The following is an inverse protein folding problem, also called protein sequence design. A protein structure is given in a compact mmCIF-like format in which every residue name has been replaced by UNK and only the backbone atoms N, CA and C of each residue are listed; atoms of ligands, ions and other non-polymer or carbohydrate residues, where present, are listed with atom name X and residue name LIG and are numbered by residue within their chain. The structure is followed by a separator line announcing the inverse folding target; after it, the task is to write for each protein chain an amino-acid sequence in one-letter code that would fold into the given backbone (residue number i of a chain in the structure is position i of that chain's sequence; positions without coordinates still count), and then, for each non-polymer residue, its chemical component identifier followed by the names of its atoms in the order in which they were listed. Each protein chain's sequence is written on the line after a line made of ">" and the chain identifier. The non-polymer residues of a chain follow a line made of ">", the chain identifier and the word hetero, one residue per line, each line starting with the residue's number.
data_IF_938840758723
#
_entry.id   IF_938840758723
#
_cell.length_a   1.000
_cell.length_b   1.000
_cell.length_c   1.000
_cell.angle_alpha   90.00
_cell.angle_beta   90.00
_cell.angle_gamma   90.00
#
_symmetry.space_group_name_H-M   'P 1'
#
loop_
_entity.id
_entity.type
_entity.pdbx_description
1 polymer ?
#
# COMPACT_ATOMS: atom_id res chain seq x y z
N UNK A 1 17.46 28.24 -18.25
CA UNK A 1 18.61 27.57 -18.82
C UNK A 1 17.84 25.85 -19.39
N UNK A 2 17.73 25.36 -20.71
CA UNK A 2 16.81 25.00 -20.79
C UNK A 2 17.51 23.79 -20.27
N UNK A 3 16.56 22.95 -19.62
CA UNK A 3 17.00 21.37 -19.78
C UNK A 3 16.59 20.37 -20.93
N UNK A 4 17.60 20.16 -21.73
CA UNK A 4 17.72 18.83 -22.51
C UNK A 4 17.05 17.89 -22.18
N UNK A 5 15.69 17.50 -22.30
CA UNK A 5 15.76 16.03 -22.61
C UNK A 5 16.30 15.15 -23.01
N UNK A 6 17.65 14.74 -22.40
CA UNK A 6 18.14 13.80 -23.22
C UNK A 6 17.14 12.42 -23.29
N UNK A 7 16.93 12.12 -24.50
CA UNK A 7 16.21 10.91 -24.91
C UNK A 7 17.13 9.58 -24.49
N UNK A 8 16.04 8.80 -23.61
CA UNK A 8 16.76 7.66 -22.67
C UNK A 8 16.40 6.71 -24.00
N UNK A 9 17.73 5.98 -24.11
CA UNK A 9 17.94 4.55 -24.95
C UNK A 9 16.77 3.93 -24.55
N UNK A 10 16.38 2.85 -25.34
CA UNK A 10 15.43 1.88 -25.03
C UNK A 10 15.32 0.76 -26.42
N UNK A 11 15.00 -0.62 -25.68
CA UNK A 11 14.67 -1.80 -26.08
C UNK A 11 13.55 -2.17 -25.84
N UNK A 12 12.33 -2.16 -27.31
CA UNK A 12 11.72 -2.44 -27.15
C UNK A 12 11.31 -4.20 -27.30
N UNK A 13 9.95 -4.43 -26.92
CA UNK A 13 9.86 -5.79 -27.10
C UNK A 13 8.63 -6.18 -27.06
N UNK A 14 7.49 -5.97 -28.11
CA UNK A 14 6.46 -6.24 -28.99
C UNK A 14 5.80 -7.52 -29.35
N UNK A 15 4.50 -7.62 -29.00
CA UNK A 15 3.67 -8.74 -29.30
C UNK A 15 4.02 -10.07 -28.73
N UNK A 16 4.29 -9.86 -27.55
CA UNK A 16 4.22 -11.20 -26.08
C UNK A 16 2.89 -11.54 -25.90
N UNK A 17 2.52 -12.99 -26.71
CA UNK A 17 1.40 -13.53 -26.92
C UNK A 17 1.20 -14.26 -25.55
N UNK A 18 0.52 -14.66 -24.83
CA UNK A 18 0.11 -15.81 -23.72
C UNK A 18 -1.26 -15.76 -23.40
N UNK A 19 -1.64 -17.01 -23.13
CA UNK A 19 -3.07 -17.12 -23.19
C UNK A 19 -2.95 -17.79 -21.42
N UNK A 20 -4.11 -16.53 -20.66
CA UNK A 20 -3.69 -16.69 -19.40
C UNK A 20 -5.37 -16.59 -18.39
N UNK A 21 -5.43 -16.82 -17.65
CA UNK A 21 -6.60 -16.12 -16.78
C UNK A 21 -6.91 -14.96 -16.59
N UNK A 22 -7.41 -14.29 -16.69
CA UNK A 22 -7.69 -13.04 -16.35
C UNK A 22 -8.92 -12.28 -16.31
N UNK A 23 -9.63 -11.20 -15.57
CA UNK A 23 -10.84 -11.17 -15.52
C UNK A 23 -11.37 -10.99 -14.84
N UNK A 24 -12.53 -10.25 -14.16
CA UNK A 24 -13.96 -10.47 -13.10
C UNK A 24 -15.04 -11.09 -13.18
N UNK A 25 -15.50 -11.13 -14.51
CA UNK A 25 -16.48 -12.61 -14.81
C UNK A 25 -16.13 -13.53 -14.68
N UNK A 26 -16.83 -14.54 -14.31
CA UNK A 26 -17.21 -16.20 -14.16
C UNK A 26 -16.83 -16.79 -15.21
N UNK A 27 -17.26 -16.62 -16.25
CA UNK A 27 -16.63 -16.87 -17.73
C UNK A 27 -15.10 -16.87 -17.67
N UNK A 28 -14.15 -16.18 -17.33
CA UNK A 28 -13.04 -15.46 -18.14
C UNK A 28 -12.20 -16.16 -16.96
N UNK A 29 -13.19 -16.86 -15.29
CA UNK A 29 -12.01 -17.61 -14.07
C UNK A 29 -11.63 -19.08 -14.54
N UNK A 30 -12.54 -19.30 -15.49
CA UNK A 30 -12.68 -21.02 -15.60
C UNK A 30 -11.63 -20.92 -17.21
N UNK A 31 -11.77 -20.27 -18.37
CA UNK A 31 -10.89 -20.48 -19.20
C UNK A 31 -10.04 -19.11 -19.85
N UNK A 32 -8.99 -19.74 -20.05
CA UNK A 32 -7.75 -18.82 -20.89
C UNK A 32 -7.98 -17.89 -21.56
N UNK A 33 -8.03 -16.81 -21.80
CA UNK A 33 -7.97 -15.88 -22.56
C UNK A 33 -6.64 -15.36 -23.21
N UNK A 34 -6.60 -15.26 -24.41
CA UNK A 34 -5.69 -14.74 -25.35
C UNK A 34 -5.32 -12.66 -24.79
N UNK A 35 -3.88 -12.42 -24.13
CA UNK A 35 -3.45 -11.38 -24.16
C UNK A 35 -2.65 -11.41 -24.78
N UNK A 36 -1.97 -10.02 -25.05
CA UNK A 36 -0.82 -9.48 -25.80
C UNK A 36 0.32 -8.22 -24.60
N UNK A 37 1.31 -8.80 -24.40
CA UNK A 37 2.25 -7.73 -24.00
C UNK A 37 2.91 -7.05 -24.77
N UNK A 38 3.38 -5.83 -24.71
CA UNK A 38 4.54 -4.95 -24.98
C UNK A 38 4.77 -4.32 -23.68
N UNK A 39 6.30 -4.04 -24.16
CA UNK A 39 7.23 -3.33 -23.17
C UNK A 39 8.28 -2.48 -24.22
N UNK A 40 8.61 -1.44 -23.26
CA UNK A 40 9.85 0.17 -23.99
C UNK A 40 10.86 -0.20 -22.46
N UNK A 41 11.84 -0.40 -22.43
CA UNK A 41 12.78 -0.56 -21.27
C UNK A 41 13.74 0.51 -21.82
N UNK A 42 13.82 1.58 -20.73
CA UNK A 42 14.88 2.48 -20.53
C UNK A 42 15.88 1.51 -20.35
N UNK A 43 17.38 1.83 -20.59
CA UNK A 43 18.69 1.37 -20.17
C UNK A 43 19.31 2.18 -21.13
N UNK A 44 20.71 2.66 -20.42
CA UNK A 44 21.64 3.21 -20.78
C UNK A 44 22.38 1.66 -21.99
N UNK A 45 22.49 2.38 -23.11
CA UNK A 45 23.22 1.51 -24.09
C UNK A 45 24.50 2.03 -24.67
N UNK A 46 24.80 2.97 -23.95
CA UNK A 46 26.31 4.16 -23.90
C UNK A 46 27.44 2.97 -24.21
N UNK A 47 27.58 2.03 -23.18
CA UNK A 47 28.46 0.70 -23.04
C UNK A 47 28.26 -0.63 -23.79
N UNK A 48 27.41 -1.13 -23.95
CA UNK A 48 27.12 -1.96 -25.02
C UNK A 48 27.50 -1.78 -26.41
N UNK A 49 26.80 -0.44 -26.80
CA UNK A 49 27.34 0.01 -28.22
C UNK A 49 28.72 -0.04 -28.41
N UNK A 50 29.97 0.01 -27.48
CA UNK A 50 31.02 0.13 -27.85
C UNK A 50 31.60 -0.99 -27.43
N UNK A 51 31.13 -2.10 -26.63
CA UNK A 51 31.92 -3.29 -26.32
C UNK A 51 31.21 -4.07 -26.94
N UNK A 52 30.00 -4.69 -27.57
CA UNK A 52 28.94 -5.38 -28.44
C UNK A 52 29.07 -7.33 -27.35
N UNK A 53 28.88 -6.77 -26.16
CA UNK A 53 29.38 -7.30 -24.95
C UNK A 53 27.22 -7.42 -24.23
N UNK A 54 26.95 -8.70 -24.02
CA UNK A 54 25.53 -8.95 -23.96
C UNK A 54 25.14 -8.56 -22.00
N UNK A 55 26.43 -8.65 -21.17
CA UNK A 55 26.84 -8.58 -20.33
C UNK A 55 26.42 -6.39 -19.85
N UNK A 56 26.90 -5.85 -20.85
CA UNK A 56 26.47 -5.02 -20.76
C UNK A 56 25.29 -3.69 -21.24
N UNK A 57 24.17 -4.90 -21.29
CA UNK A 57 22.99 -4.33 -21.75
C UNK A 57 21.84 -5.44 -21.13
N UNK A 58 20.55 -5.56 -21.26
CA UNK A 58 19.58 -5.92 -20.72
C UNK A 58 19.39 -7.43 -21.36
N UNK A 59 19.01 -8.62 -21.57
CA UNK A 59 19.17 -9.30 -21.86
C UNK A 59 17.68 -9.70 -22.37
N UNK A 60 17.29 -9.50 -23.20
CA UNK A 60 16.25 -9.23 -23.64
C UNK A 60 15.17 -10.08 -23.50
N UNK A 61 15.91 -11.56 -24.17
CA UNK A 61 15.38 -12.84 -23.78
C UNK A 61 14.71 -13.64 -22.77
N UNK A 62 16.23 -13.08 -21.64
CA UNK A 62 15.77 -13.46 -20.51
C UNK A 62 14.64 -12.38 -20.25
N UNK A 63 14.26 -11.52 -20.35
CA UNK A 63 13.17 -10.51 -19.83
C UNK A 63 11.97 -11.11 -20.27
N UNK A 64 11.74 -11.53 -21.68
CA UNK A 64 10.83 -12.23 -22.40
C UNK A 64 10.63 -13.15 -21.94
N UNK A 65 11.32 -14.17 -21.50
CA UNK A 65 10.74 -15.47 -20.78
C UNK A 65 10.42 -15.31 -19.73
N UNK A 66 10.63 -14.24 -18.57
CA UNK A 66 10.33 -13.95 -16.81
C UNK A 66 9.00 -13.63 -17.18
N UNK A 67 8.79 -12.66 -18.22
CA UNK A 67 7.06 -12.09 -18.35
C UNK A 67 6.64 -12.68 -18.98
N UNK A 68 6.81 -13.78 -19.79
CA UNK A 68 5.84 -15.05 -20.07
C UNK A 68 5.33 -15.80 -19.11
N UNK A 69 6.34 -15.84 -18.47
CA UNK A 69 6.04 -16.82 -17.12
C UNK A 69 4.89 -16.46 -16.07
N UNK A 70 5.61 -14.91 -16.15
CA UNK A 70 4.36 -14.41 -14.82
C UNK A 70 3.33 -14.19 -15.22
N UNK A 71 2.78 -13.91 -16.55
CA UNK A 71 1.59 -14.00 -17.14
C UNK A 71 1.06 -15.06 -16.93
N UNK A 72 1.61 -16.45 -17.71
CA UNK A 72 0.94 -17.58 -17.62
C UNK A 72 0.38 -18.11 -16.63
N UNK A 73 1.46 -17.93 -15.31
CA UNK A 73 1.12 -18.28 -13.97
C UNK A 73 -0.12 -17.34 -13.06
N UNK A 74 -0.41 -16.31 -14.01
CA UNK A 74 -1.39 -14.87 -13.63
C UNK A 74 -3.07 -15.28 -12.98
N UNK A 75 -3.55 -15.15 -12.21
CA UNK A 75 -4.86 -15.51 -11.80
C UNK A 75 -5.30 -14.26 -11.14
N UNK A 76 -4.90 -13.02 -11.83
CA UNK A 76 -5.58 -11.55 -11.29
C UNK A 76 -6.27 -11.22 -12.08
N UNK A 77 -7.39 -10.78 -11.43
CA UNK A 77 -8.33 -10.43 -11.81
C UNK A 77 -8.55 -8.70 -12.68
N UNK A 78 -7.57 -8.19 -12.73
CA UNK A 78 -7.55 -6.69 -13.36
C UNK A 78 -6.36 -6.96 -14.56
N UNK A 79 -6.56 -5.81 -15.14
CA UNK A 79 -5.07 -6.74 -16.19
C UNK A 79 -4.23 -4.92 -15.44
N UNK A 80 -4.50 -3.87 -14.74
CA UNK A 80 -3.37 -3.18 -13.82
C UNK A 80 -2.45 -4.00 -12.91
N UNK A 81 -3.34 -5.13 -12.29
CA UNK A 81 -2.47 -5.76 -11.30
C UNK A 81 -1.44 -7.19 -12.10
N UNK A 82 -1.83 -7.03 -13.11
CA UNK A 82 -0.65 -8.01 -13.94
C UNK A 82 0.09 -7.19 -14.64
N UNK A 83 0.00 -5.80 -15.04
CA UNK A 83 0.56 -4.92 -16.15
C UNK A 83 1.73 -4.65 -14.43
N UNK A 84 0.99 -4.43 -13.52
CA UNK A 84 1.81 -3.74 -12.15
C UNK A 84 3.36 -5.08 -11.84
N UNK A 85 2.92 -6.31 -11.70
CA UNK A 85 3.62 -7.52 -11.51
C UNK A 85 4.52 -7.93 -12.58
N UNK A 86 4.48 -7.36 -14.18
CA UNK A 86 5.20 -7.55 -14.99
C UNK A 86 5.94 -6.24 -14.98
N UNK A 87 5.65 -5.38 -14.53
CA UNK A 87 6.61 -4.04 -14.41
C UNK A 87 7.87 -4.32 -13.28
N UNK A 88 7.43 -4.63 -12.04
CA UNK A 88 8.10 -5.38 -10.78
C UNK A 88 9.09 -6.42 -11.39
N UNK A 89 9.04 -7.22 -11.95
CA UNK A 89 9.67 -8.52 -12.82
C UNK A 89 10.54 -8.07 -13.67
N UNK A 90 10.02 -7.16 -14.65
CA UNK A 90 11.22 -6.29 -15.73
C UNK A 90 12.23 -5.36 -14.50
N UNK A 91 11.56 -4.71 -13.84
CA UNK A 91 12.98 -3.65 -13.51
C UNK A 91 13.65 -4.35 -12.11
N UNK A 92 13.39 -5.94 -11.55
CA UNK A 92 14.54 -6.80 -11.16
C UNK A 92 16.08 -7.01 -11.90
N UNK A 93 15.97 -6.46 -13.52
CA UNK A 93 16.60 -6.82 -14.06
C UNK A 93 17.47 -5.56 -14.00
N UNK A 94 18.92 -5.37 -13.45
CA UNK A 94 19.92 -4.27 -12.96
C UNK A 94 20.14 -3.15 -13.82
N UNK A 95 19.82 -3.83 -15.34
CA UNK A 95 20.76 -3.00 -16.09
C UNK A 95 18.80 -1.77 -16.98
N UNK A 96 18.34 -2.38 -16.26
CA UNK A 96 16.38 -1.53 -16.33
C UNK A 96 16.27 -0.58 -15.74
N UNK A 97 16.73 0.52 -16.10
CA UNK A 97 16.01 2.26 -15.29
C UNK A 97 14.74 1.87 -14.84
N UNK A 98 13.87 2.05 -16.85
CA UNK A 98 12.56 1.92 -16.19
C UNK A 98 11.65 1.11 -17.67
N UNK A 99 10.52 1.01 -17.12
CA UNK A 99 9.44 0.19 -17.58
C UNK A 99 8.47 0.86 -18.06
N UNK A 100 7.98 0.84 -19.52
CA UNK A 100 6.71 1.10 -20.15
C UNK A 100 5.57 -0.24 -20.42
N UNK A 101 4.59 -0.97 -19.42
CA UNK A 101 4.08 -2.26 -20.08
C UNK A 101 2.92 -1.83 -20.17
N UNK A 102 2.74 -1.97 -21.79
CA UNK A 102 1.09 -1.98 -22.66
C UNK A 102 0.76 -3.95 -22.33
N UNK A 103 -0.62 -3.85 -21.34
CA UNK A 103 -1.05 -5.25 -21.92
C UNK A 103 -2.37 -5.00 -22.50
N UNK A 104 -2.65 -6.07 -22.96
CA UNK A 104 -4.09 -5.85 -24.58
C UNK A 104 -4.52 -7.37 -24.10
N UNK A 105 -6.01 -7.00 -24.06
CA UNK A 105 -6.96 -7.68 -24.05
C UNK A 105 -7.59 -7.95 -25.22
N UNK A 106 -6.96 -8.87 -26.48
CA UNK A 106 -6.84 -9.60 -27.95
C UNK A 106 -8.93 -9.53 -28.16
N UNK A 107 -10.01 -9.72 -26.94
CA UNK A 107 -10.96 -10.41 -26.96
C UNK A 107 -11.41 -9.92 -25.52
N UNK A 108 -11.63 -8.97 -25.30
CA UNK A 108 -12.45 -8.28 -24.43
C UNK A 108 -14.04 -8.79 -24.26
N UNK A 109 -14.91 -9.50 -23.38
CA UNK A 109 -16.22 -10.35 -23.01
C UNK A 109 -17.44 -9.04 -22.70
N UNK A 110 -17.38 -7.71 -23.51
CA UNK A 110 -17.89 -6.88 -23.20
C UNK A 110 -19.22 -6.91 -24.65
N UNK A 111 -20.46 -6.13 -24.49
CA UNK A 111 -21.80 -6.46 -25.04
C UNK A 111 -21.32 -5.41 -26.01
N UNK A 112 -20.21 -4.94 -26.73
CA UNK A 112 -20.18 -3.90 -28.01
C UNK A 112 -19.08 -4.11 -28.72
N UNK A 113 -18.69 -3.55 -29.90
CA UNK A 113 -17.97 -4.18 -30.93
C UNK A 113 -16.84 -3.36 -30.56
N UNK A 114 -15.75 -3.95 -29.62
CA UNK A 114 -14.36 -3.43 -29.39
C UNK A 114 -13.43 -4.56 -30.10
N UNK A 115 -12.92 -4.12 -30.28
CA UNK A 115 -11.50 -4.88 -30.83
C UNK A 115 -10.50 -5.26 -29.88
N UNK A 116 -10.41 -4.50 -28.79
CA UNK A 116 -9.42 -5.08 -27.64
C UNK A 116 -9.53 -4.00 -26.68
N UNK A 117 -8.90 -4.03 -25.33
CA UNK A 117 -9.22 -3.07 -24.37
C UNK A 117 -7.49 -3.19 -23.70
N UNK A 118 -6.92 -2.05 -23.31
CA UNK A 118 -4.90 -2.02 -22.92
C UNK A 118 -5.51 -1.25 -21.53
N UNK A 119 -4.61 -1.90 -21.14
CA UNK A 119 -4.00 -1.01 -19.90
C UNK A 119 -2.46 -0.47 -20.36
N UNK A 120 -1.57 0.83 -19.89
CA UNK A 120 -0.60 1.40 -19.91
C UNK A 120 0.25 1.79 -19.09
N UNK A 121 1.21 1.10 -18.35
CA UNK A 121 1.70 1.88 -17.19
C UNK A 121 2.94 2.66 -17.37
N UNK A 122 3.80 3.16 -16.60
CA UNK A 122 5.10 3.89 -16.57
C UNK A 122 5.65 3.19 -15.44
N UNK A 123 6.68 2.70 -14.91
CA UNK A 123 7.94 2.32 -13.64
C UNK A 123 9.07 2.37 -13.77
N UNK A 124 9.39 3.20 -12.80
CA UNK A 124 10.94 3.67 -12.68
C UNK A 124 11.79 2.69 -11.78
N UNK A 125 12.74 2.31 -11.57
CA UNK A 125 13.60 1.45 -10.80
C UNK A 125 13.98 2.55 -10.02
N UNK A 126 13.66 2.24 -8.46
CA UNK A 126 14.00 3.15 -7.60
C UNK A 126 15.64 2.82 -7.59
N UNK A 127 16.50 4.08 -7.68
CA UNK A 127 17.04 4.55 -8.08
C UNK A 127 17.96 4.31 -6.60
N UNK A 128 17.37 4.01 -5.43
CA UNK A 128 17.94 3.80 -4.00
C UNK A 128 17.89 1.94 -3.93
N UNK A 129 18.55 1.25 -5.18
CA UNK A 129 18.73 -0.44 -4.66
C UNK A 129 19.76 -0.88 -3.55
N UNK A 130 20.10 0.00 -2.52
CA UNK A 130 20.41 -0.18 -1.61
C UNK A 130 19.69 0.39 -0.18
N UNK A 131 18.51 1.30 -0.13
CA UNK A 131 17.67 1.75 0.35
C UNK A 131 16.08 1.65 0.15
N UNK A 132 15.79 0.00 0.44
CA UNK A 132 14.11 0.18 0.33
C UNK A 132 13.69 1.64 1.33
N UNK A 133 13.03 3.10 0.59
CA UNK A 133 13.12 3.93 1.15
C UNK A 133 11.92 3.57 1.78
N UNK A 134 12.09 2.84 3.36
CA UNK A 134 11.17 2.60 4.03
C UNK A 134 10.87 3.86 4.53
N UNK A 135 9.66 4.34 4.31
CA UNK A 135 9.13 5.56 5.03
C UNK A 135 8.40 5.11 6.41
N UNK A 136 8.49 5.76 7.31
CA UNK A 136 7.85 5.66 8.68
C UNK A 136 6.73 6.49 9.04
N UNK A 137 5.72 5.59 9.57
CA UNK A 137 4.25 5.80 9.90
C UNK A 137 3.81 5.57 11.07
N UNK A 138 3.20 6.49 11.69
CA UNK A 138 2.42 6.61 12.71
C UNK A 138 1.03 6.02 12.41
N UNK A 139 0.05 4.61 13.36
CA UNK A 139 -0.87 4.67 13.00
C UNK A 139 -1.61 4.48 14.60
N UNK A 140 -2.93 4.70 14.72
CA UNK A 140 -3.84 4.53 16.06
C UNK A 140 -4.66 3.48 15.37
N UNK A 141 -4.56 2.26 16.54
CA UNK A 141 -5.68 1.42 16.87
C UNK A 141 -7.18 1.78 17.52
N UNK A 142 -8.02 1.37 17.38
CA UNK A 142 -9.11 1.44 18.31
C UNK A 142 -10.40 0.26 18.22
N UNK A 143 -10.64 -0.06 19.48
CA UNK A 143 -11.88 -1.05 19.15
C UNK A 143 -12.30 -0.93 20.62
N UNK A 144 -13.61 -1.12 20.34
CA UNK A 144 -14.51 -1.09 21.32
C UNK A 144 -15.91 -2.63 21.18
N UNK A 145 -15.97 -3.22 20.67
CA UNK A 145 -16.68 -4.47 20.63
C UNK A 145 -16.18 -5.63 20.60
N UNK A 146 -16.97 -6.55 21.54
CA UNK A 146 -16.44 -8.06 21.40
C UNK A 146 -15.02 -8.24 21.50
N UNK A 147 -14.18 -9.25 21.15
CA UNK A 147 -12.59 -9.14 21.83
C UNK A 147 -11.39 -8.42 21.60
N UNK A 148 -12.01 -7.08 21.71
CA UNK A 148 -10.90 -5.95 21.81
C UNK A 148 -9.86 -6.30 21.42
N UNK A 149 -9.03 -7.00 22.41
CA UNK A 149 -7.91 -7.52 22.69
C UNK A 149 -7.21 -7.84 21.34
N UNK A 150 -8.11 -9.12 20.81
CA UNK A 150 -7.62 -10.01 19.46
C UNK A 150 -7.83 -9.02 18.27
N UNK A 151 -8.75 -8.14 18.46
CA UNK A 151 -8.21 -7.20 17.32
C UNK A 151 -7.55 -5.94 16.88
N UNK A 152 -7.26 -5.65 17.86
CA UNK A 152 -5.87 -5.16 18.58
C UNK A 152 -4.57 -6.06 18.06
N UNK A 153 -4.31 -6.98 18.42
CA UNK A 153 -3.46 -7.95 17.93
C UNK A 153 -3.08 -8.33 16.57
N UNK A 154 -4.58 -8.75 15.93
CA UNK A 154 -4.49 -8.72 14.57
C UNK A 154 -4.20 -7.44 13.75
N UNK A 155 -4.33 -6.45 13.88
CA UNK A 155 -4.47 -5.16 13.57
C UNK A 155 -2.73 -4.92 13.69
N UNK A 156 -2.38 -5.23 14.87
CA UNK A 156 -0.16 -5.39 14.73
C UNK A 156 0.55 -6.07 14.28
N UNK A 157 -0.37 -7.21 13.94
CA UNK A 157 0.36 -8.28 13.21
C UNK A 157 0.01 -8.34 11.33
N UNK A 158 -0.75 -7.37 11.20
CA UNK A 158 -0.97 -7.16 9.79
C UNK A 158 -0.30 -6.21 9.51
N UNK A 159 0.71 -5.41 10.38
CA UNK A 159 1.95 -4.84 9.66
C UNK A 159 3.54 -5.79 10.07
N UNK A 160 4.17 -5.59 9.11
CA UNK A 160 5.56 -6.34 9.29
C UNK A 160 6.85 -5.86 10.13
N UNK A 161 7.02 -4.36 9.44
CA UNK A 161 8.00 -3.93 10.37
C UNK A 161 7.51 -2.52 11.35
N UNK A 162 7.46 -3.39 12.73
CA UNK A 162 6.77 -2.26 14.03
C UNK A 162 8.31 -1.88 14.17
N UNK A 163 8.19 -0.78 14.96
CA UNK A 163 9.33 0.31 15.18
C UNK A 163 9.10 0.25 16.72
N UNK A 164 7.78 0.97 17.11
CA UNK A 164 7.46 0.96 18.31
C UNK A 164 5.79 0.47 18.48
N UNK A 165 5.64 0.09 19.80
CA UNK A 165 3.81 -0.01 20.23
C UNK A 165 3.74 0.58 21.68
N UNK A 166 3.05 1.71 21.68
CA UNK A 166 2.78 2.03 23.08
C UNK A 166 2.12 0.86 23.69
N UNK A 167 2.05 1.22 25.43
CA UNK A 167 0.89 0.75 26.41
C UNK A 167 -0.51 0.97 25.76
N UNK A 168 -1.64 -0.44 25.91
CA UNK A 168 -2.95 -0.49 25.37
C UNK A 168 -3.37 0.49 27.09
N UNK A 169 -4.02 2.02 26.42
CA UNK A 169 -5.21 2.41 27.24
C UNK A 169 -6.90 2.32 27.23
N UNK A 170 -7.60 2.14 28.19
CA UNK A 170 -8.91 2.28 28.29
C UNK A 170 -9.83 3.20 28.13
N UNK A 171 -10.47 3.98 27.31
CA UNK A 171 -11.06 4.99 27.60
C UNK A 171 -12.86 4.63 27.43
N UNK A 172 -13.46 6.03 27.83
CA UNK A 172 -15.09 6.22 27.57
C UNK A 172 -15.04 6.01 26.63
N UNK A 173 -16.32 5.83 25.71
CA UNK A 173 -16.94 6.55 24.36
C UNK A 173 -17.05 7.89 24.44
N UNK A 174 -16.49 9.06 23.24
CA UNK A 174 -16.46 10.08 23.39
C UNK A 174 -17.76 10.47 22.09
N UNK A 175 -19.08 10.60 22.48
CA UNK A 175 -20.27 10.73 22.26
C UNK A 175 -20.74 9.56 21.56
N UNK A 176 -21.68 9.91 20.53
CA UNK A 176 -22.30 8.50 19.99
C UNK A 176 -23.58 7.87 21.19
N UNK A 177 -24.17 6.65 21.04
CA UNK A 177 -25.63 5.90 21.57
C UNK A 177 -24.70 6.05 23.26
N UNK A 178 -26.03 5.87 23.98
CA UNK A 178 -25.10 6.14 25.08
C UNK A 178 -24.84 4.83 25.76
N UNK A 179 -25.24 2.82 25.31
CA UNK A 179 -24.78 2.19 25.78
C UNK A 179 -23.22 2.04 24.67
N UNK A 180 -22.52 2.25 24.78
CA UNK A 180 -21.09 1.88 24.04
C UNK A 180 -20.17 1.41 25.28
N UNK A 181 -19.19 0.26 24.52
CA UNK A 181 -18.36 -0.43 26.18
C UNK A 181 -17.12 0.62 25.35
N UNK A 182 -15.98 0.29 26.72
CA UNK A 182 -14.72 1.67 26.82
C UNK A 182 -14.12 0.87 25.45
N UNK A 183 -13.48 1.55 24.93
CA UNK A 183 -12.42 1.90 23.92
C UNK A 183 -10.81 0.80 24.22
N UNK A 184 -10.41 0.05 24.12
CA UNK A 184 -8.77 -0.63 23.80
C UNK A 184 -8.17 0.82 23.12
N UNK A 185 -7.45 1.76 23.14
CA UNK A 185 -6.92 2.24 22.08
C UNK A 185 -5.03 2.24 22.29
N UNK A 186 -4.21 2.09 21.36
CA UNK A 186 -2.79 2.08 21.30
C UNK A 186 -2.35 2.69 19.77
N UNK A 187 -1.07 2.87 20.24
CA UNK A 187 -0.31 3.48 18.89
C UNK A 187 0.97 2.55 18.40
N UNK A 188 1.09 2.91 16.52
CA UNK A 188 2.52 1.92 16.74
C UNK A 188 3.02 2.55 15.72
N UNK A 189 4.22 2.76 15.98
CA UNK A 189 4.99 3.13 14.78
C UNK A 189 5.57 2.19 13.81
N UNK A 190 5.40 2.33 12.91
CA UNK A 190 5.56 0.83 11.31
C UNK A 190 7.06 1.70 10.59
N UNK A 191 7.56 1.37 9.93
CA UNK A 191 8.23 1.37 8.72
C UNK A 191 7.59 0.31 7.80
N UNK A 192 7.37 1.15 6.15
CA UNK A 192 6.87 0.90 5.35
C UNK A 192 7.69 1.37 4.32
N UNK A 193 7.04 0.24 2.68
CA UNK A 193 7.06 0.59 1.63
C UNK A 193 6.01 1.32 0.69
N UNK A 194 4.96 1.25 1.85
CA UNK A 194 3.87 1.66 0.78
C UNK A 194 3.46 3.11 0.88
N UNK A 195 2.89 3.98 -0.52
CA UNK A 195 2.64 5.23 -0.43
C UNK A 195 1.68 5.19 0.98
N UNK A 196 1.18 6.71 0.96
CA UNK A 196 0.16 6.87 1.68
C UNK A 196 -1.53 6.49 1.78
N UNK A 197 -1.21 6.63 0.21
CA UNK A 197 -2.64 5.90 -0.08
C UNK A 197 -2.66 4.37 -0.45
N UNK A 198 -1.65 3.99 -0.66
CA UNK A 198 -1.41 2.09 -0.71
C UNK A 198 -1.93 1.35 0.83
N UNK A 199 -1.05 2.48 1.90
CA UNK A 199 -1.43 2.55 2.81
C UNK A 199 -2.80 2.81 3.85
N UNK A 200 -2.96 3.61 3.42
CA UNK A 200 -4.82 3.69 3.61
C UNK A 200 -5.82 2.62 3.31
N UNK A 201 -5.20 1.85 2.10
CA UNK A 201 -6.00 0.81 1.30
C UNK A 201 -5.65 -0.58 2.32
N UNK A 202 -4.38 -0.23 2.72
CA UNK A 202 -3.74 -1.33 3.51
C UNK A 202 -4.95 -1.59 5.23
N UNK A 203 -5.08 -0.25 5.82
CA UNK A 203 -5.56 0.09 6.97
C UNK A 203 -7.08 -0.50 6.80
N UNK A 204 -7.71 0.27 5.54
CA UNK A 204 -9.06 -0.14 5.14
C UNK A 204 -9.30 -1.54 5.34
N UNK A 205 -8.12 -2.33 4.30
CA UNK A 205 -8.66 -4.31 4.19
C UNK A 205 -8.04 -4.57 5.70
N UNK A 206 -7.09 -4.20 6.72
CA UNK A 206 -7.53 -4.32 7.96
C UNK A 206 -8.48 -4.32 9.17
N UNK A 207 -9.17 -2.94 8.57
CA UNK A 207 -10.71 -2.86 9.33
C UNK A 207 -11.64 -3.87 8.78
N UNK A 208 -11.42 -3.90 7.42
CA UNK A 208 -13.31 -5.23 6.64
C UNK A 208 -12.09 -6.32 7.66
N UNK A 209 -11.11 -6.96 7.26
CA UNK A 209 -10.85 -8.12 8.25
C UNK A 209 -11.37 -8.33 9.54
N UNK A 210 -11.32 -7.37 10.32
CA UNK A 210 -11.81 -7.39 11.56
C UNK A 210 -13.21 -7.43 11.45
N UNK A 211 -14.29 -7.82 10.30
CA UNK A 211 -15.68 -7.94 10.34
C UNK A 211 -16.11 -6.12 10.93
N UNK A 212 -15.52 -5.19 10.90
CA UNK A 212 -16.15 -3.51 10.34
C UNK A 212 -17.48 -3.83 9.93
N UNK A 213 -18.27 -3.54 10.78
CA UNK A 213 -19.67 -3.09 10.47
C UNK A 213 -19.76 -1.36 10.57
N UNK A 214 -19.83 -0.78 9.17
CA UNK A 214 -20.49 0.36 9.64
C UNK A 214 -21.79 0.94 9.33
N UNK A 215 -22.54 0.65 10.47
CA UNK A 215 -23.92 0.89 11.36
C UNK A 215 -24.57 2.50 11.58
N UNK A 216 -23.74 3.45 12.03
CA UNK A 216 -24.09 4.28 12.72
C UNK A 216 -22.64 5.28 12.59
N UNK A 217 -22.72 6.88 12.80
CA UNK A 217 -22.02 7.40 12.50
C UNK A 217 -21.11 8.11 14.31
N UNK A 218 -20.79 7.50 14.51
CA UNK A 218 -19.88 7.55 15.98
C UNK A 218 -20.25 6.02 17.06
N UNK A 219 -20.83 5.44 15.95
CA UNK A 219 -21.63 3.85 16.46
C UNK A 219 -20.17 3.41 17.03
N UNK A 220 -20.07 1.99 17.62
CA UNK A 220 -19.26 1.12 18.50
C UNK A 220 -18.20 0.27 17.13
N UNK A 221 -17.21 0.20 17.35
CA UNK A 221 -16.56 -0.17 16.11
C UNK A 221 -16.01 -1.43 16.39
N UNK A 222 -15.61 -2.65 15.94
CA UNK A 222 -14.87 -3.96 15.88
C UNK A 222 -13.14 -3.61 15.81
N UNK A 223 -13.27 -2.60 14.93
CA UNK A 223 -11.60 -2.07 14.66
C UNK A 223 -11.85 -0.41 14.16
N UNK A 224 -10.51 0.01 14.37
CA UNK A 224 -10.54 1.68 13.81
C UNK A 224 -8.86 1.38 13.52
N UNK A 225 -8.33 1.74 12.33
CA UNK A 225 -7.27 2.07 12.07
C UNK A 225 -6.89 3.45 11.22
N UNK A 226 -6.35 4.46 11.59
CA UNK A 226 -6.40 5.81 11.56
C UNK A 226 -4.51 5.91 11.28
N UNK A 227 -4.43 6.68 10.17
CA UNK A 227 -3.07 7.08 9.90
C UNK A 227 -2.82 8.30 10.23
N UNK A 228 -2.15 8.75 11.48
CA UNK A 228 -1.56 9.71 12.02
C UNK A 228 -0.89 10.80 11.29
N UNK A 229 0.66 10.03 11.38
CA UNK A 229 1.72 10.59 10.54
C UNK A 229 2.48 9.65 9.73
N UNK A 230 3.17 10.33 8.46
CA UNK A 230 3.23 9.61 7.36
C UNK A 230 4.53 10.61 6.66
N UNK A 231 6.49 10.22 8.00
CA UNK A 231 7.25 10.94 7.41
C UNK A 231 6.86 12.25 8.05
N UNK A 232 7.44 13.53 7.39
CA UNK A 232 7.42 14.55 7.18
C UNK A 232 5.85 14.95 6.41
N UNK A 233 5.31 14.13 5.21
CA UNK A 233 4.02 14.88 4.36
C UNK A 233 3.20 15.35 5.01
N UNK A 234 2.48 15.98 4.37
CA UNK A 234 1.23 17.22 4.86
C UNK A 234 0.47 16.71 3.32
N UNK A 235 -0.74 16.27 3.94
CA UNK A 235 -1.62 15.25 2.30
C UNK A 235 -3.10 16.28 3.00
N UNK A 236 -3.45 17.02 1.82
CA UNK A 236 -5.01 17.48 1.95
C UNK A 236 -5.31 16.77 1.07
N UNK A 237 -6.42 16.10 1.27
CA UNK A 237 -7.29 15.50 -0.11
C UNK A 237 -8.51 15.25 0.45
N UNK A 238 -9.29 14.67 -0.55
CA UNK A 238 -10.99 14.12 -0.04
C UNK A 238 -10.92 12.59 0.59
N UNK A 239 -10.14 12.17 0.37
CA UNK A 239 -9.72 10.77 0.87
C UNK A 239 -8.85 10.13 2.11
N UNK A 240 -8.11 11.75 2.11
CA UNK A 240 -6.32 11.50 3.51
C UNK A 240 -5.96 12.57 3.43
N UNK A 241 -6.00 12.62 5.11
CA UNK A 241 -5.71 14.06 5.78
C UNK A 241 -4.57 13.21 6.34
N UNK A 242 -3.32 13.66 6.06
CA UNK A 242 -2.08 13.85 6.86
C UNK A 242 -1.30 15.26 7.71
N UNK A 243 -1.13 15.03 8.58
CA UNK A 243 -1.28 14.52 9.69
C UNK A 243 -2.69 14.48 10.08
N UNK A 244 -3.25 13.83 10.81
CA UNK A 244 -4.87 13.37 10.74
C UNK A 244 -5.53 14.59 11.45
N UNK A 245 -6.41 15.18 10.94
CA UNK A 245 -6.73 16.37 11.20
C UNK A 245 -7.01 16.81 12.68
N UNK A 246 -7.63 15.61 13.69
CA UNK A 246 -8.40 15.54 14.92
C UNK A 246 -7.53 14.99 16.21
N UNK A 247 -6.02 15.02 15.71
CA UNK A 247 -4.98 14.26 16.43
C UNK A 247 -4.84 14.81 17.58
N UNK A 248 -4.95 16.17 17.81
CA UNK A 248 -4.84 17.37 19.16
C UNK A 248 -6.07 17.84 19.78
N UNK A 249 -7.03 17.08 18.98
CA UNK A 249 -8.32 17.20 19.96
C UNK A 249 -8.36 15.85 20.62
N UNK A 250 -7.78 15.00 20.72
CA UNK A 250 -8.03 13.66 21.09
C UNK A 250 -7.12 12.79 21.84
N UNK A 251 -7.49 13.08 23.42
CA UNK A 251 -6.52 12.75 24.34
C UNK A 251 -6.03 11.34 24.27
N UNK A 252 -6.93 10.35 24.10
CA UNK A 252 -6.73 8.49 23.92
C UNK A 252 -5.81 8.50 22.65
N UNK A 253 -6.11 9.41 21.81
CA UNK A 253 -4.75 9.61 20.45
C UNK A 253 -3.33 9.85 21.40
N UNK A 254 -3.15 11.18 22.11
CA UNK A 254 -2.24 11.62 22.11
C UNK A 254 -1.52 11.27 23.34
N UNK A 255 -2.20 10.06 24.23
CA UNK A 255 -1.54 9.73 25.44
C UNK A 255 -0.65 8.43 25.01
N UNK A 256 -1.15 7.08 23.93
CA UNK A 256 -0.42 6.38 23.69
C UNK A 256 1.06 6.95 23.03
N UNK A 257 0.53 8.35 22.02
CA UNK A 257 1.16 8.78 21.14
C UNK A 257 2.80 9.33 22.00
N UNK A 258 2.37 10.02 23.07
CA UNK A 258 3.41 10.52 23.71
C UNK A 258 4.20 9.78 24.16
N UNK A 259 3.61 8.23 24.78
CA UNK A 259 4.84 7.26 25.03
C UNK A 259 5.60 6.72 24.38
N UNK A 260 5.34 7.37 22.65
CA UNK A 260 6.35 6.54 21.79
C UNK A 260 7.04 7.29 21.08
N UNK A 261 6.09 8.67 20.65
CA UNK A 261 6.84 9.50 20.43
C UNK A 261 6.52 11.30 20.60
N UNK A 262 7.04 11.96 21.45
CA UNK A 262 6.66 12.82 22.70
C UNK A 262 7.02 13.79 21.88
N UNK A 263 7.72 13.79 21.12
CA UNK A 263 7.99 15.25 19.73
C UNK A 263 7.33 15.35 19.03
N UNK A 264 6.32 14.43 18.57
CA UNK A 264 5.09 14.29 17.73
C UNK A 264 3.72 14.77 18.19
N UNK A 265 3.44 15.27 19.57
CA UNK A 265 2.84 16.05 20.49
C UNK A 265 2.74 17.77 20.62
N UNK A 266 1.19 18.09 20.51
CA UNK A 266 1.86 19.99 21.38
C UNK A 266 1.94 19.98 22.29
N UNK A 267 2.97 20.88 22.30
CA UNK A 267 3.53 21.38 23.82
C UNK A 267 2.22 21.80 24.23
N UNK A 268 2.52 20.95 25.64
CA UNK A 268 0.88 21.22 27.03
C UNK A 268 -0.10 20.54 26.66
N UNK A 269 -0.58 19.79 25.41
CA UNK A 269 -1.49 18.91 25.07
C UNK A 269 -2.21 18.46 26.58
N UNK A 270 -1.23 18.03 27.60
CA UNK A 270 -1.95 17.54 28.68
C UNK A 270 -2.93 18.23 29.43
N UNK A 271 -2.49 19.92 29.34
CA UNK A 271 -3.27 20.75 29.68
C UNK A 271 -4.03 21.70 29.44
N UNK A 272 -4.17 21.19 28.02
CA UNK A 272 -5.26 22.08 27.23
C UNK A 272 -6.79 21.33 26.70
N UNK A 273 -5.90 20.29 26.60
CA UNK A 273 -7.26 18.79 26.56
C UNK A 273 -8.15 18.90 27.85
N UNK A 274 -9.47 18.99 27.87
CA UNK A 274 -10.52 18.19 28.98
C UNK A 274 -9.70 17.14 29.32
N UNK A 275 -9.93 16.85 30.57
CA UNK A 275 -9.40 15.65 31.69
C UNK A 275 -10.27 14.61 31.39
N UNK A 276 -9.83 13.60 30.49
CA UNK A 276 -10.66 12.01 30.19
C UNK A 276 -10.19 11.39 30.95
N UNK A 277 -10.86 10.20 32.01
CA UNK A 277 -10.71 9.28 32.54
C UNK A 277 -9.67 8.10 31.57
N UNK A 278 -8.30 8.23 31.43
CA UNK A 278 -7.56 7.35 30.79
C UNK A 278 -7.17 5.80 31.70
N UNK A 279 -7.38 4.63 31.81
CA UNK A 279 -6.73 3.94 32.40
C UNK A 279 -5.80 2.95 31.61
N UNK A 280 -4.32 2.71 32.31
CA UNK A 280 -3.53 1.63 31.72
C UNK A 280 -4.39 0.51 31.72
N UNK A 281 -4.46 -0.17 30.73
CA UNK A 281 -4.96 -1.38 30.42
C UNK A 281 -3.75 -2.87 30.29
N UNK A 282 -2.90 -2.39 29.85
CA UNK A 282 -1.58 -3.38 29.69
C UNK A 282 -0.27 -2.91 28.43
N UNK A 283 -0.35 -4.15 28.02
CA UNK A 283 0.71 -4.24 26.49
C UNK A 283 0.41 -5.33 25.46
N UNK A 284 0.34 -5.15 24.42
CA UNK A 284 -0.47 -6.09 23.35
C UNK A 284 0.83 -7.38 23.35
N UNK A 285 1.53 -7.53 23.92
CA UNK A 285 2.50 -8.71 24.51
C UNK A 285 1.99 -9.53 25.66
N UNK A 286 1.39 -9.14 26.76
CA UNK A 286 1.05 -9.63 27.97
C UNK A 286 -0.32 -10.87 27.18
N UNK A 287 -0.08 -11.90 27.72
CA UNK A 287 -0.96 -13.02 27.27
C UNK A 287 -2.12 -12.89 28.72
N UNK A 288 -3.25 -12.44 28.52
CA UNK A 288 -4.13 -12.73 29.47
C UNK A 288 -5.18 -13.79 29.37
#
# INVERSE_FOLDING_TARGET
>A
MSILQLGNDSIQINGIRVSTIIGVLEQERVSEQPIQIDLKLEIDLSESSLTDELDDTANYGSVTEQVYKVAKESKDLLLERLAQRVADEVLSFQKVLAVEVTITKLRPPIPVDVSSTSVNIWRKQSTDSNLVTSSSAVIALGSNIGDRMSYLRFACDSFERKLKISSIYETEPIGGPSEQDAYLNLVLSIETSLDPHALLRKCQRIEAGAARQRTIRWGPRTLDVDILFYEDCRIESELLTIPHPRINERRFVLTPLWEIHPELCPANWSETLDPEEIKLFGSIDESH
#
